data_IF_243591995448
#
_entry.id   IF_243591995448
#
_cell.length_a   1.000
_cell.length_b   1.000
_cell.length_c   1.000
_cell.angle_alpha   90.00
_cell.angle_beta   90.00
_cell.angle_gamma   90.00
#
_symmetry.space_group_name_H-M   'P 1'
#
loop_
_entity.id
_entity.type
_entity.pdbx_description
1 polymer ?
#
# COMPACT_ATOMS: atom_id res chain seq x y z
N UNK A 1 -29.24 31.80 20.79
CA UNK A 1 -28.71 30.92 21.27
C UNK A 1 -27.47 30.97 21.36
N UNK A 2 -26.70 31.55 22.49
CA UNK A 2 -25.29 31.88 22.76
C UNK A 2 -24.60 30.26 22.73
N UNK A 3 -23.63 30.14 21.36
CA UNK A 3 -22.76 28.47 21.50
C UNK A 3 -21.69 29.01 22.42
N UNK A 4 -22.15 27.96 23.91
CA UNK A 4 -21.13 28.28 24.82
C UNK A 4 -19.87 27.64 23.91
N UNK A 5 -18.63 28.82 23.71
CA UNK A 5 -17.59 28.47 23.54
C UNK A 5 -17.20 27.64 24.37
N UNK A 6 -16.49 26.64 24.00
CA UNK A 6 -16.44 24.93 24.83
C UNK A 6 -14.47 25.72 24.89
N UNK A 7 -13.93 25.71 26.15
CA UNK A 7 -12.50 26.32 26.59
C UNK A 7 -11.44 25.37 25.12
N UNK A 8 -10.90 26.57 24.93
CA UNK A 8 -10.10 26.18 23.55
C UNK A 8 -8.73 25.49 24.02
N UNK A 9 -8.40 24.07 24.05
CA UNK A 9 -7.24 23.25 24.03
C UNK A 9 -6.43 23.51 23.05
N UNK A 10 -5.68 24.84 22.83
CA UNK A 10 -4.61 24.94 22.44
C UNK A 10 -3.74 23.73 22.07
N UNK A 11 -3.87 22.89 23.37
CA UNK A 11 -2.88 21.92 23.33
C UNK A 11 -3.50 20.42 22.10
N UNK A 12 -4.38 21.12 21.73
CA UNK A 12 -4.78 19.40 21.36
C UNK A 12 -5.52 20.62 19.78
N UNK A 13 -4.21 20.37 18.72
CA UNK A 13 -4.09 20.83 17.08
C UNK A 13 -4.56 19.74 16.48
N UNK A 14 -5.09 18.57 16.70
CA UNK A 14 -5.50 17.99 15.92
C UNK A 14 -6.51 17.95 14.89
N UNK A 15 -7.52 18.54 15.17
CA UNK A 15 -8.43 19.03 14.20
C UNK A 15 -7.85 20.17 13.09
N UNK A 16 -7.06 20.94 12.81
CA UNK A 16 -6.48 21.91 12.25
C UNK A 16 -5.75 20.81 11.41
N UNK A 17 -4.52 19.89 12.42
CA UNK A 17 -3.50 18.91 11.36
C UNK A 17 -5.08 18.01 10.55
N UNK A 18 -5.30 17.72 10.69
CA UNK A 18 -6.48 16.73 10.56
C UNK A 18 -7.05 17.33 8.74
N UNK A 19 -8.03 18.68 9.44
CA UNK A 19 -8.48 19.48 8.34
C UNK A 19 -7.31 19.43 6.74
N UNK A 20 -5.97 20.15 7.32
CA UNK A 20 -4.76 19.96 6.73
C UNK A 20 -4.45 18.69 5.45
N UNK A 21 -4.52 17.38 6.46
CA UNK A 21 -4.27 16.64 5.85
C UNK A 21 -5.53 15.94 4.56
N UNK A 22 -6.56 16.19 5.32
CA UNK A 22 -7.91 15.90 4.18
C UNK A 22 -7.84 16.79 2.76
N UNK A 23 -7.59 18.34 2.86
CA UNK A 23 -7.60 19.09 1.79
C UNK A 23 -6.33 18.68 0.76
N UNK A 24 -5.60 17.89 1.92
CA UNK A 24 -4.18 17.59 0.67
C UNK A 24 -4.46 16.71 -0.13
N UNK A 25 -5.67 15.48 0.63
CA UNK A 25 -6.06 14.32 0.17
C UNK A 25 -6.92 14.63 -1.12
N UNK A 26 -8.06 15.64 -0.55
CA UNK A 26 -8.80 16.39 -1.34
C UNK A 26 -8.38 16.66 -2.64
N UNK A 27 -7.37 17.48 -2.44
CA UNK A 27 -6.11 17.95 -3.86
C UNK A 27 -5.78 16.42 -4.60
N UNK A 28 -5.04 15.60 -4.23
CA UNK A 28 -4.93 14.23 -4.59
C UNK A 28 -5.87 13.66 -5.23
N UNK A 29 -7.05 13.58 -4.85
CA UNK A 29 -8.29 12.74 -5.62
C UNK A 29 -8.96 13.64 -6.64
N UNK A 30 -8.87 14.81 -6.67
CA UNK A 30 -9.04 15.70 -7.52
C UNK A 30 -8.43 15.78 -8.96
N UNK A 31 -6.99 15.10 -8.64
CA UNK A 31 -5.75 14.90 -9.46
C UNK A 31 -5.93 13.83 -10.32
N UNK A 32 -6.36 12.47 -9.39
CA UNK A 32 -5.81 11.44 -10.02
C UNK A 32 -7.17 10.72 -10.41
N UNK A 33 -8.20 11.36 -10.66
CA UNK A 33 -9.58 11.64 -11.31
C UNK A 33 -8.95 12.24 -12.87
N UNK A 34 -8.38 13.27 -13.06
CA UNK A 34 -8.26 13.77 -14.23
C UNK A 34 -7.24 13.05 -15.17
N UNK A 35 -6.65 11.78 -14.25
CA UNK A 35 -5.59 11.18 -14.67
C UNK A 35 -6.01 9.22 -14.77
N UNK A 36 -7.71 9.72 -15.08
CA UNK A 36 -8.86 8.40 -15.07
C UNK A 36 -8.15 7.28 -14.21
N UNK A 37 -7.96 7.77 -13.25
CA UNK A 37 -7.93 6.28 -11.73
C UNK A 37 -9.03 7.21 -10.92
N UNK A 38 -9.63 6.47 -10.41
CA UNK A 38 -11.09 6.05 -9.61
C UNK A 38 -9.97 6.92 -8.35
N UNK A 39 -10.81 7.34 -7.33
CA UNK A 39 -10.20 8.13 -6.47
C UNK A 39 -11.12 8.33 -5.32
N UNK A 40 -10.98 7.93 -4.31
CA UNK A 40 -11.96 8.96 -3.36
C UNK A 40 -11.36 8.97 -1.77
N UNK A 41 -12.11 9.80 -0.96
CA UNK A 41 -11.13 10.19 0.54
C UNK A 41 -11.78 9.28 1.51
N UNK A 42 -11.76 9.09 2.43
CA UNK A 42 -12.30 8.74 3.79
C UNK A 42 -11.55 8.97 4.75
N UNK A 43 -12.17 9.06 5.98
CA UNK A 43 -11.59 10.10 7.06
C UNK A 43 -10.75 8.69 7.81
N UNK A 44 -11.00 7.78 8.16
CA UNK A 44 -10.55 6.89 9.23
C UNK A 44 -10.30 5.16 8.63
N UNK A 45 -10.09 4.52 9.33
CA UNK A 45 -9.90 3.13 8.99
C UNK A 45 -11.13 2.42 9.08
N UNK A 46 -12.15 2.76 9.83
CA UNK A 46 -13.25 2.14 9.44
C UNK A 46 -13.91 2.19 8.62
N UNK A 47 -14.49 3.53 8.04
CA UNK A 47 -14.59 3.99 6.53
C UNK A 47 -13.55 3.39 5.46
N UNK A 48 -12.44 3.64 5.53
CA UNK A 48 -11.75 2.85 4.69
C UNK A 48 -11.76 1.15 4.69
N UNK A 49 -12.03 0.52 5.55
CA UNK A 49 -12.40 -1.08 5.34
C UNK A 49 -13.94 -1.16 4.74
N UNK A 50 -14.85 -0.17 5.24
CA UNK A 50 -16.05 -0.24 4.28
C UNK A 50 -16.12 -0.01 2.98
N UNK A 51 -14.94 1.11 2.55
CA UNK A 51 -14.76 1.14 1.34
C UNK A 51 -14.16 0.09 -0.04
N UNK A 52 -13.42 -0.27 1.03
CA UNK A 52 -12.63 -1.30 0.55
C UNK A 52 -13.50 -2.76 0.12
N UNK A 53 -13.94 -3.08 1.24
CA UNK A 53 -15.31 -3.97 0.96
C UNK A 53 -16.45 -3.84 -0.06
N UNK A 54 -16.70 -2.94 -0.13
CA UNK A 54 -17.68 -2.37 -0.96
C UNK A 54 -16.93 -2.61 -2.87
N UNK A 55 -15.42 -1.87 -2.94
CA UNK A 55 -15.05 -1.75 -4.11
C UNK A 55 -14.84 -3.57 -4.64
N UNK A 56 -14.71 -4.55 -3.64
CA UNK A 56 -14.27 -5.88 -3.72
C UNK A 56 -15.63 -6.51 -4.05
N UNK A 57 -15.95 -7.10 -5.21
CA UNK A 57 -17.30 -8.46 -5.58
C UNK A 57 -17.55 -9.11 -4.51
N UNK A 58 -18.95 -9.47 -4.48
CA UNK A 58 -18.72 -10.95 -4.19
C UNK A 58 -18.64 -11.91 -5.35
N UNK A 59 -18.35 -13.30 -4.92
CA UNK A 59 -18.25 -14.50 -5.22
C UNK A 59 -16.75 -14.35 -6.72
N UNK A 60 -15.90 -13.56 -6.32
CA UNK A 60 -14.69 -13.48 -7.01
C UNK A 60 -13.26 -13.71 -6.39
N UNK A 61 -12.36 -13.65 -6.89
CA UNK A 61 -10.61 -14.18 -6.68
C UNK A 61 -10.11 -12.92 -6.16
N UNK A 62 -9.65 -12.61 -5.16
CA UNK A 62 -8.62 -11.13 -4.60
C UNK A 62 -7.56 -12.19 -4.66
N UNK A 63 -6.49 -10.98 -5.14
CA UNK A 63 -5.43 -11.54 -4.29
C UNK A 63 -4.52 -10.07 -3.74
N UNK A 64 -4.06 -10.23 -2.73
CA UNK A 64 -3.50 -9.30 -1.68
C UNK A 64 -1.79 -9.59 -1.55
N UNK A 65 -1.16 -8.81 -2.54
CA UNK A 65 0.29 -8.25 -1.95
C UNK A 65 0.71 -7.87 -0.96
N UNK A 66 1.92 -8.44 -0.33
CA UNK A 66 2.60 -7.70 1.05
C UNK A 66 2.23 -6.11 1.03
N UNK A 67 1.29 -5.75 1.93
CA UNK A 67 0.70 -4.36 2.57
C UNK A 67 0.28 -4.68 4.03
N UNK A 68 1.28 -3.73 4.95
CA UNK A 68 0.99 -3.23 6.11
C UNK A 68 -0.24 -2.50 6.07
N UNK A 69 -0.51 -1.71 5.50
CA UNK A 69 -1.89 -1.19 5.15
C UNK A 69 -2.91 -1.72 5.16
N UNK A 70 -3.14 -3.17 4.80
CA UNK A 70 -3.88 -3.98 4.26
C UNK A 70 -4.14 -4.63 5.21
N UNK A 71 -3.13 -5.13 6.32
CA UNK A 71 -3.29 -5.71 7.64
C UNK A 71 -3.65 -4.69 8.46
N UNK A 72 -2.99 -3.68 8.60
CA UNK A 72 -3.76 -2.51 9.65
C UNK A 72 -4.74 -1.95 9.79
N UNK A 73 -5.65 -2.70 8.18
CA UNK A 73 -7.23 -2.18 7.84
C UNK A 73 -7.91 -3.95 8.16
N UNK A 74 -7.30 -4.86 8.47
CA UNK A 74 -7.82 -5.77 8.83
C UNK A 74 -8.77 -6.37 7.47
N UNK A 75 -8.42 -6.41 5.96
CA UNK A 75 -9.15 -6.49 5.14
C UNK A 75 -9.41 -7.97 4.65
N UNK A 76 -8.05 -8.70 5.31
CA UNK A 76 -8.68 -10.06 4.92
C UNK A 76 -8.65 -10.88 5.52
N UNK A 77 -9.07 -10.96 7.03
CA UNK A 77 -10.12 -10.49 8.02
C UNK A 77 -11.55 -10.73 7.74
N UNK A 78 -12.04 -9.51 7.16
CA UNK A 78 -12.72 -9.10 6.87
C UNK A 78 -13.65 -9.74 5.88
N UNK A 79 -12.48 -10.11 4.32
CA UNK A 79 -12.92 -10.72 3.47
C UNK A 79 -13.21 -12.06 4.11
N UNK A 80 -12.96 -13.05 4.85
CA UNK A 80 -13.00 -14.11 5.56
C UNK A 80 -14.34 -14.17 5.90
N UNK A 81 -14.52 -13.61 7.29
CA UNK A 81 -15.71 -13.29 7.48
C UNK A 81 -17.28 -13.06 6.42
N UNK A 82 -17.29 -12.44 5.44
CA UNK A 82 -17.71 -12.20 4.33
C UNK A 82 -18.28 -13.37 3.64
N UNK A 83 -17.07 -14.66 4.16
CA UNK A 83 -17.57 -15.65 3.11
C UNK A 83 -17.87 -15.96 1.97
N UNK A 84 -17.02 -14.89 1.21
CA UNK A 84 -18.03 -14.65 -0.29
C UNK A 84 -16.73 -15.00 -1.37
N UNK A 85 -15.50 -14.85 -1.62
CA UNK A 85 -14.45 -14.55 -1.54
C UNK A 85 -13.33 -15.84 -2.02
N UNK A 86 -12.46 -16.16 -2.95
CA UNK A 86 -11.27 -17.11 -2.73
C UNK A 86 -10.50 -15.90 -2.91
N UNK A 87 -9.71 -16.31 -1.99
CA UNK A 87 -8.80 -15.38 -1.04
C UNK A 87 -7.51 -15.96 -1.84
N UNK A 88 -6.24 -15.28 -2.20
CA UNK A 88 -4.89 -15.31 -2.88
C UNK A 88 -3.93 -14.95 -2.08
N UNK A 89 -2.85 -14.95 -0.87
CA UNK A 89 -2.43 -14.60 -0.21
C UNK A 89 -0.77 -15.12 -0.07
N UNK A 90 -0.41 -14.95 -1.03
CA UNK A 90 1.11 -15.91 -1.09
C UNK A 90 1.91 -15.97 0.42
N UNK A 91 1.92 -14.60 0.87
CA UNK A 91 2.86 -14.21 2.33
C UNK A 91 2.17 -14.75 3.28
N UNK A 92 0.98 -15.20 3.45
CA UNK A 92 0.21 -16.00 4.59
C UNK A 92 1.11 -16.26 5.52
N UNK A 93 1.12 -15.78 6.77
CA UNK A 93 1.57 -16.78 8.03
C UNK A 93 0.79 -17.76 8.98
N UNK A 94 0.75 -18.68 9.35
CA UNK A 94 0.23 -19.07 10.72
C UNK A 94 0.51 -18.10 12.03
N UNK A 95 -0.22 -18.82 12.77
CA UNK A 95 0.21 -17.98 14.18
C UNK A 95 2.00 -18.35 14.85
N UNK A 96 2.27 -19.24 14.43
CA UNK A 96 3.74 -19.46 14.75
C UNK A 96 4.62 -18.52 13.80
N UNK A 97 4.45 -18.22 12.35
CA UNK A 97 4.95 -17.14 11.47
C UNK A 97 5.48 -18.08 10.38
N UNK A 98 5.12 -19.08 10.28
CA UNK A 98 5.49 -20.05 8.85
C UNK A 98 4.58 -19.76 7.78
N UNK A 99 5.39 -19.28 6.65
CA UNK A 99 4.19 -19.53 5.20
C UNK A 99 2.93 -20.24 5.10
N UNK A 100 2.12 -20.22 5.08
CA UNK A 100 1.09 -21.29 4.99
C UNK A 100 0.64 -22.23 3.72
N UNK A 101 1.39 -20.72 2.76
CA UNK A 101 1.46 -21.74 1.25
C UNK A 101 2.67 -22.46 0.62
N UNK A 102 3.41 -22.62 1.50
CA UNK A 102 4.84 -23.66 1.53
C UNK A 102 6.50 -22.50 1.72
N UNK A 103 7.15 -22.99 1.64
CA UNK A 103 8.35 -22.22 2.21
C UNK A 103 9.03 -21.88 1.03
N UNK A 104 8.77 -20.82 0.14
CA UNK A 104 8.91 -20.55 -1.49
C UNK A 104 10.45 -19.35 -1.04
N UNK A 105 11.11 -19.20 0.14
CA UNK A 105 12.43 -18.95 0.14
C UNK A 105 13.49 -20.13 -0.16
N UNK A 106 12.78 -21.37 0.26
CA UNK A 106 13.63 -22.71 -0.60
C UNK A 106 13.19 -23.10 -1.71
N UNK A 107 11.98 -22.41 -2.33
CA UNK A 107 11.57 -23.09 -3.64
C UNK A 107 11.07 -22.18 -4.52
N UNK A 108 12.25 -21.64 -4.98
CA UNK A 108 12.15 -20.24 -5.93
C UNK A 108 10.56 -20.71 -7.13
N UNK A 109 10.52 -21.47 -7.62
CA UNK A 109 9.66 -22.15 -8.41
C UNK A 109 8.45 -21.66 -7.56
N UNK A 110 8.27 -22.72 -6.67
CA UNK A 110 6.94 -22.08 -5.57
C UNK A 110 6.77 -20.35 -5.88
N UNK A 111 7.45 -19.80 -4.97
CA UNK A 111 7.77 -18.39 -5.32
C UNK A 111 7.36 -17.96 -6.59
N UNK A 112 7.95 -17.87 -7.65
CA UNK A 112 6.83 -17.56 -8.76
C UNK A 112 6.10 -17.90 -9.07
N UNK A 113 5.16 -19.21 -9.30
CA UNK A 113 3.83 -19.38 -9.54
C UNK A 113 3.20 -18.55 -8.49
N UNK A 114 3.41 -18.51 -7.48
CA UNK A 114 2.27 -17.63 -5.68
C UNK A 114 2.05 -15.77 -6.46
N UNK A 115 3.08 -15.88 -7.25
CA UNK A 115 3.32 -14.20 -7.23
C UNK A 115 3.11 -14.45 -8.61
N UNK A 116 2.91 -14.91 -9.29
CA UNK A 116 2.16 -14.58 -11.04
C UNK A 116 1.01 -15.01 -10.70
N UNK A 117 0.13 -15.48 -9.94
CA UNK A 117 -1.08 -16.04 -9.72
C UNK A 117 -1.74 -14.57 -9.67
N UNK A 118 -1.12 -13.47 -9.04
CA UNK A 118 -2.24 -12.56 -9.31
C UNK A 118 -2.44 -11.88 -10.80
N UNK A 119 -2.06 -12.07 -11.59
CA UNK A 119 -2.18 -12.18 -13.00
C UNK A 119 -3.70 -12.60 -13.23
N UNK A 120 -3.70 -13.78 -12.51
CA UNK A 120 -5.62 -14.60 -12.94
C UNK A 120 -6.18 -14.22 -11.71
N UNK A 121 -6.09 -13.19 -11.11
CA UNK A 121 -7.33 -12.63 -9.87
C UNK A 121 -8.09 -11.71 -10.39
N UNK A 122 -9.34 -11.57 -10.06
CA UNK A 122 -10.00 -10.64 -10.58
C UNK A 122 -10.07 -9.32 -9.96
N UNK A 123 -9.93 -9.20 -8.56
CA UNK A 123 -9.26 -7.87 -7.90
C UNK A 123 -7.73 -8.19 -7.49
N UNK A 124 -7.15 -6.83 -7.40
CA UNK A 124 -5.84 -6.86 -6.70
C UNK A 124 -6.14 -6.09 -5.81
N UNK A 125 -5.39 -6.18 -4.70
CA UNK A 125 -5.27 -5.17 -3.15
C UNK A 125 -4.39 -4.78 -3.07
N UNK A 126 -3.67 -3.87 -2.82
CA UNK A 126 -1.98 -3.37 -2.45
C UNK A 126 -2.47 -2.18 -1.67
N UNK A 127 -1.24 -1.41 -1.51
CA UNK A 127 -1.06 -0.27 -1.26
C UNK A 127 0.40 0.24 -1.97
N UNK A 128 0.38 1.84 -1.90
CA UNK A 128 1.57 2.42 -2.55
C UNK A 128 2.92 2.52 -1.30
N UNK A 129 3.85 3.12 -2.20
CA UNK A 129 4.98 3.81 -1.09
C UNK A 129 4.55 5.13 -1.24
N UNK A 130 4.18 5.53 -2.31
CA UNK A 130 4.21 7.17 -1.81
C UNK A 130 2.98 7.66 -2.91
N UNK A 131 1.87 9.09 -3.05
CA UNK A 131 1.44 9.12 -3.96
C UNK A 131 1.65 10.97 -4.28
N UNK A 132 1.67 11.01 -5.14
CA UNK A 132 2.13 12.47 -5.16
C UNK A 132 1.08 13.66 -5.34
N UNK A 133 1.43 14.93 -5.17
CA UNK A 133 0.00 15.53 -4.72
C UNK A 133 -0.59 16.15 -6.11
N UNK A 134 0.31 15.63 -7.67
CA UNK A 134 -0.44 15.82 -8.89
C UNK A 134 -0.93 14.90 -8.86
N UNK A 135 -1.24 13.58 -8.00
CA UNK A 135 -1.92 12.23 -8.10
C UNK A 135 -1.43 10.94 -9.45
N UNK A 136 -0.20 10.87 -9.35
CA UNK A 136 0.58 9.71 -9.50
C UNK A 136 1.10 8.91 -8.39
N UNK A 137 0.85 7.97 -8.70
CA UNK A 137 1.33 7.02 -8.20
C UNK A 137 2.68 6.08 -8.30
N UNK A 138 3.44 5.89 -7.13
CA UNK A 138 4.91 5.46 -6.99
C UNK A 138 4.76 4.18 -6.15
N UNK A 139 5.56 3.30 -6.55
CA UNK A 139 5.83 2.00 -6.24
C UNK A 139 6.46 1.46 -5.87
N UNK A 140 7.53 0.63 -5.22
CA UNK A 140 9.21 0.28 -5.37
C UNK A 140 8.93 -1.13 -5.18
N UNK A 141 9.29 -2.02 -5.70
CA UNK A 141 9.71 -3.99 -5.26
C UNK A 141 11.31 -4.16 -4.97
N UNK A 142 11.58 -5.45 -4.61
CA UNK A 142 11.99 -6.09 -4.73
C UNK A 142 12.59 -6.92 -6.05
N UNK A 143 11.15 -7.52 -6.23
CA UNK A 143 10.93 -8.62 -7.13
C UNK A 143 10.16 -8.13 -8.46
N UNK A 144 9.58 -6.92 -8.46
CA UNK A 144 8.90 -6.20 -9.36
C UNK A 144 7.26 -6.82 -8.81
N UNK A 145 7.17 -7.67 -8.73
CA UNK A 145 5.67 -8.64 -8.84
C UNK A 145 4.43 -7.58 -8.20
N UNK A 146 4.69 -6.97 -7.52
CA UNK A 146 3.66 -5.49 -6.79
C UNK A 146 3.31 -4.47 -8.22
N UNK A 147 4.76 -4.03 -8.44
CA UNK A 147 4.63 -2.93 -9.55
C UNK A 147 3.73 -3.53 -10.59
N UNK A 148 4.38 -4.89 -11.69
CA UNK A 148 4.13 -5.31 -12.69
C UNK A 148 2.39 -5.37 -12.49
N UNK A 149 1.69 -6.26 -11.26
CA UNK A 149 0.35 -6.13 -11.40
C UNK A 149 -0.37 -4.62 -11.25
N UNK A 150 0.35 -3.84 -10.75
CA UNK A 150 -0.41 -2.45 -10.71
C UNK A 150 -0.38 -2.22 -12.34
N UNK A 151 0.56 -2.35 -13.08
CA UNK A 151 0.52 -2.11 -14.48
C UNK A 151 -0.32 -2.61 -15.24
N UNK A 152 -0.65 -4.25 -15.11
CA UNK A 152 -1.02 -4.71 -16.02
C UNK A 152 -1.87 -6.45 -15.88
N UNK A 153 -1.53 -5.95 -14.59
CA UNK A 153 -2.34 -7.26 -13.85
C UNK A 153 -4.17 -7.12 -13.88
N UNK A 154 -4.78 -7.69 -12.31
CA UNK A 154 -5.98 -7.92 -12.75
C UNK A 154 -6.61 -6.66 -13.41
N UNK A 155 -8.06 -6.59 -13.49
CA UNK A 155 -8.91 -6.17 -14.04
C UNK A 155 -9.52 -4.83 -12.96
N UNK A 156 -9.17 -4.89 -11.28
CA UNK A 156 -9.57 -4.05 -10.71
C UNK A 156 -8.24 -4.03 -9.72
N UNK A 157 -7.82 -3.32 -9.70
CA UNK A 157 -7.43 -2.85 -8.52
C UNK A 157 -7.16 -2.07 -7.60
N UNK A 158 -7.27 -2.43 -6.65
CA UNK A 158 -7.49 -1.41 -5.67
C UNK A 158 -6.40 -1.07 -4.46
N UNK A 159 -5.68 0.18 -4.55
CA UNK A 159 -4.58 0.64 -3.96
C UNK A 159 -5.49 1.58 -2.67
N UNK A 160 -4.93 1.45 -1.15
CA UNK A 160 -5.07 2.05 -0.14
C UNK A 160 -3.94 2.61 0.38
N UNK A 161 -4.41 4.01 0.72
CA UNK A 161 -2.95 4.59 1.00
C UNK A 161 -3.46 5.32 2.13
N UNK A 162 -2.52 5.34 3.32
CA UNK A 162 -2.32 6.76 4.14
C UNK A 162 -2.17 7.62 3.69
N UNK A 163 -2.46 9.32 4.60
CA UNK A 163 -2.19 10.47 4.26
C UNK A 163 -1.00 10.49 4.51
N UNK A 164 0.05 10.18 5.33
CA UNK A 164 1.50 10.09 5.30
C UNK A 164 2.50 9.75 4.50
N UNK A 165 1.21 9.01 3.30
CA UNK A 165 2.44 8.72 1.76
C UNK A 165 2.12 9.90 0.64
N UNK A 166 1.10 10.72 0.73
CA UNK A 166 1.01 11.93 -0.27
C UNK A 166 2.88 12.97 0.24
N UNK A 167 3.08 13.04 -1.28
CA UNK A 167 4.29 13.46 -1.44
C UNK A 167 3.77 14.58 -2.33
N UNK A 168 5.08 16.12 -2.03
CA UNK A 168 5.03 17.03 -2.92
C UNK A 168 4.80 16.96 -4.81
N UNK A 169 5.43 15.56 -4.90
CA UNK A 169 6.62 15.12 -6.56
C UNK A 169 7.05 14.13 -6.29
N UNK A 170 8.20 13.79 -7.39
CA UNK A 170 8.72 12.47 -7.99
C UNK A 170 9.70 12.20 -6.89
N UNK A 171 10.88 13.44 -6.84
CA UNK A 171 12.10 13.71 -5.97
C UNK A 171 11.59 13.31 -4.72
N UNK A 172 10.31 14.04 -4.07
CA UNK A 172 10.06 13.87 -2.68
C UNK A 172 8.84 12.34 -2.39
N UNK A 173 8.79 11.48 -3.55
CA UNK A 173 8.50 10.47 -3.65
C UNK A 173 9.81 9.42 -3.25
N UNK A 174 11.00 9.66 -4.41
CA UNK A 174 12.05 8.63 -4.15
C UNK A 174 12.66 9.24 -2.93
N UNK A 175 12.25 9.88 -2.26
CA UNK A 175 13.63 10.51 -0.70
C UNK A 175 12.48 9.33 -0.08
N UNK A 176 11.18 9.50 -0.11
CA UNK A 176 10.17 8.96 0.94
C UNK A 176 11.01 7.06 1.00
N UNK A 177 10.98 7.09 -0.38
CA UNK A 177 11.10 5.94 -0.48
C UNK A 177 12.44 5.17 0.03
N UNK A 178 13.26 6.04 -0.68
CA UNK A 178 14.87 5.78 -0.19
C UNK A 178 15.31 5.92 1.32
N UNK A 179 14.71 7.16 1.80
CA UNK A 179 14.87 7.43 3.53
C UNK A 179 13.93 6.69 4.66
N UNK A 180 13.08 6.02 3.97
CA UNK A 180 12.05 6.09 4.79
C UNK A 180 11.26 4.45 4.45
N UNK A 181 10.88 3.92 3.39
CA UNK A 181 10.29 3.07 3.23
C UNK A 181 10.96 1.53 3.08
N UNK A 182 12.09 1.47 2.42
CA UNK A 182 13.00 0.60 2.49
C UNK A 182 14.07 0.57 3.26
N UNK A 183 14.37 0.90 4.63
CA UNK A 183 15.00 0.89 5.88
C UNK A 183 14.19 0.48 6.62
N UNK A 184 12.95 1.40 6.82
CA UNK A 184 11.99 0.42 7.68
C UNK A 184 11.71 -0.65 7.24
N UNK A 185 11.54 -1.24 6.15
CA UNK A 185 10.83 -2.60 5.43
C UNK A 185 12.09 -3.72 5.58
N UNK A 186 13.06 -3.05 5.40
CA UNK A 186 14.68 -4.02 5.20
C UNK A 186 14.85 -4.18 7.03
N UNK A 187 14.40 -3.57 8.18
CA UNK A 187 14.34 -3.45 9.09
C UNK A 187 12.84 -4.47 10.15
N UNK A 188 11.79 -4.30 9.31
CA UNK A 188 10.82 -4.92 9.86
C UNK A 188 11.07 -6.93 9.04
N UNK A 189 11.95 -6.46 7.91
CA UNK A 189 12.30 -8.26 7.35
C UNK A 189 12.80 -8.80 8.27
N UNK A 190 14.19 -8.25 8.49
CA UNK A 190 15.04 -8.44 9.82
C UNK A 190 14.90 -9.16 11.03
N UNK A 191 13.90 -7.67 11.95
CA UNK A 191 13.34 -8.54 13.31
C UNK A 191 11.83 -9.46 12.85
N UNK A 192 11.32 -8.76 12.44
CA UNK A 192 9.64 -9.83 12.48
C UNK A 192 9.77 -11.00 11.20
N UNK A 193 10.54 -11.31 10.00
CA UNK A 193 10.31 -11.90 9.33
C UNK A 193 11.93 -13.09 9.67
N UNK A 194 12.46 -12.70 10.11
CA UNK A 194 13.41 -13.64 10.22
C UNK A 194 14.09 -14.18 9.42
N UNK A 195 14.95 -12.84 8.80
CA UNK A 195 15.56 -13.15 7.32
C UNK A 195 17.03 -11.93 7.57
N UNK A 196 17.94 -12.94 8.43
CA UNK A 196 19.11 -12.36 9.09
C UNK A 196 20.13 -11.19 7.66
N UNK A 197 19.94 -12.01 6.70
CA UNK A 197 20.76 -11.50 5.49
C UNK A 197 20.34 -9.91 5.10
N UNK A 198 18.95 -9.56 5.64
CA UNK A 198 18.53 -8.42 5.41
C UNK A 198 20.04 -7.59 6.23
N UNK A 199 20.14 -7.74 7.32
CA UNK A 199 21.37 -7.00 8.12
C UNK A 199 22.68 -6.59 7.28
N UNK A 200 22.82 -7.32 6.41
CA UNK A 200 24.04 -6.77 5.38
C UNK A 200 23.91 -5.71 4.85
N UNK A 201 22.29 -4.87 4.41
CA UNK A 201 22.29 -3.96 3.64
C UNK A 201 22.62 -2.39 4.96
N UNK A 202 23.20 -1.64 4.11
CA UNK A 202 23.78 -0.56 4.74
C UNK A 202 22.75 0.18 5.59
N UNK A 203 21.56 0.63 4.66
CA UNK A 203 20.41 0.84 5.50
C UNK A 203 19.50 0.42 6.24
N UNK A 204 19.75 -1.32 7.07
CA UNK A 204 19.64 -2.17 7.46
C UNK A 204 20.20 -1.48 9.54
N UNK A 205 21.96 -1.49 8.99
CA UNK A 205 22.23 -0.92 9.90
C UNK A 205 22.35 0.90 10.27
N UNK A 206 22.86 1.42 9.20
CA UNK A 206 22.30 3.01 9.62
C UNK A 206 21.20 3.84 9.56
N UNK A 207 19.80 3.37 9.12
CA UNK A 207 18.97 3.80 8.72
C UNK A 207 18.95 4.71 7.79
N UNK A 208 19.91 5.04 6.84
CA UNK A 208 20.40 5.65 5.96
C UNK A 208 20.68 4.86 4.48
N UNK A 209 20.00 5.45 3.61
CA UNK A 209 19.98 5.03 2.47
C UNK A 209 21.35 5.74 1.81
N UNK A 210 22.17 4.83 1.08
CA UNK A 210 23.53 4.98 0.32
C UNK A 210 23.12 4.49 -0.96
N UNK A 211 22.53 4.29 -1.67
CA UNK A 211 21.71 3.89 -2.50
C UNK A 211 22.51 3.04 -3.13
N UNK A 212 23.00 1.82 -2.27
CA UNK A 212 23.50 0.88 -2.40
C UNK A 212 23.66 -0.05 -3.70
N UNK A 213 24.03 -0.58 -4.46
CA UNK A 213 24.28 -1.77 -5.32
C UNK A 213 24.07 -3.62 -4.61
N UNK A 214 23.97 -3.51 -3.10
CA UNK A 214 23.86 -5.04 -2.15
C UNK A 214 23.23 -5.43 -3.34
N UNK A 215 23.36 -7.23 -3.63
CA UNK A 215 22.87 -7.86 -4.24
C UNK A 215 21.87 -8.50 -3.18
N UNK A 216 21.45 -7.97 -2.44
CA UNK A 216 19.98 -8.11 -1.61
C UNK A 216 18.98 -7.18 -1.71
N UNK A 217 19.71 -5.51 -2.49
CA UNK A 217 18.91 -4.50 -2.26
C UNK A 217 17.43 -4.57 -2.94
N UNK A 218 16.49 -4.16 -1.48
CA UNK A 218 15.24 -3.84 -1.31
C UNK A 218 14.33 -3.63 -2.47
N UNK A 219 15.08 -2.42 -2.81
CA UNK A 219 14.19 -1.05 -3.76
C UNK A 219 15.09 -1.01 -5.41
N UNK A 220 14.38 -2.62 -5.86
CA UNK A 220 14.94 -2.61 -7.27
C UNK A 220 14.19 -1.94 -8.57
N UNK A 221 13.10 -2.08 -8.33
CA UNK A 221 12.01 -1.88 -9.25
C UNK A 221 10.58 -0.74 -8.71
N UNK A 222 11.29 0.28 -9.93
CA UNK A 222 10.16 1.32 -9.41
C UNK A 222 9.01 1.63 -10.62
N UNK A 223 7.67 1.57 -9.96
CA UNK A 223 6.93 1.97 -11.02
C UNK A 223 6.27 3.37 -11.29
N UNK A 224 6.33 4.14 -11.64
CA UNK A 224 5.22 5.34 -11.61
C UNK A 224 4.16 5.05 -12.68
N UNK A 225 2.96 5.06 -12.03
CA UNK A 225 1.65 5.26 -12.50
C UNK A 225 1.31 6.52 -12.85
N UNK A 226 1.64 7.49 -14.13
CA UNK A 226 1.29 8.94 -14.86
C UNK A 226 -0.04 8.91 -14.71
N UNK A 227 -1.24 7.79 -15.16
CA UNK A 227 -2.68 7.68 -15.29
C UNK A 227 -2.76 5.96 -16.12
N UNK A 228 -4.18 6.22 -16.49
CA UNK A 228 -4.99 5.05 -17.29
C UNK A 228 -5.26 5.77 -18.36
N UNK A 229 -5.67 4.65 -19.26
CA UNK A 229 -6.14 5.21 -20.91
C UNK A 229 -7.66 5.25 -20.14
N UNK A 230 -8.51 6.48 -20.88
CA UNK A 230 -9.77 6.74 -20.48
C UNK A 230 -10.82 5.25 -20.89
N UNK A 231 -10.76 4.38 -21.56
CA UNK A 231 -11.18 3.21 -21.61
C UNK A 231 -11.05 2.35 -20.08
N UNK A 232 -9.81 2.71 -19.62
CA UNK A 232 -9.57 1.52 -18.69
C UNK A 232 -9.92 2.16 -17.21
N UNK A 233 -10.51 3.49 -17.27
CA UNK A 233 -10.66 4.50 -16.24
C UNK A 233 -11.27 4.16 -14.67
N UNK A 234 -11.96 2.41 -15.13
CA UNK A 234 -12.66 1.93 -14.29
C UNK A 234 -11.51 1.14 -13.10
N UNK A 235 -10.44 0.63 -13.94
CA UNK A 235 -9.49 -0.38 -13.19
C UNK A 235 -8.44 -0.05 -12.18
N UNK A 236 -7.91 1.39 -12.01
CA UNK A 236 -7.17 1.66 -10.72
C UNK A 236 -8.10 2.27 -10.05
N UNK A 237 -8.65 1.78 -8.69
CA UNK A 237 -9.24 2.37 -7.47
C UNK A 237 -8.75 2.44 -6.13
N UNK A 238 -8.66 4.21 -6.03
CA UNK A 238 -7.43 4.84 -4.89
C UNK A 238 -8.38 4.91 -3.77
N UNK A 239 -8.39 4.64 -2.50
CA UNK A 239 -8.73 4.84 -1.44
C UNK A 239 -7.96 5.78 -0.19
N UNK A 240 -7.90 7.02 -0.12
CA UNK A 240 -7.13 7.97 0.09
C UNK A 240 -7.76 7.97 1.76
N UNK A 241 -6.76 7.21 2.78
CA UNK A 241 -7.59 7.09 4.11
C UNK A 241 -6.53 8.89 4.92
N UNK A 242 -7.66 9.00 5.64
CA UNK A 242 -7.32 10.29 6.55
C UNK A 242 -6.39 9.83 7.63
N UNK A 243 -5.68 8.71 8.40
CA UNK A 243 -4.95 7.87 9.00
C UNK A 243 -3.97 8.09 8.63
N UNK A 244 -2.74 7.50 9.45
CA UNK A 244 -1.21 7.25 8.76
C UNK A 244 -1.65 5.59 8.97
N UNK A 245 -1.16 4.97 8.16
CA UNK A 245 -1.15 3.82 7.57
C UNK A 245 0.18 3.61 6.38
N UNK A 246 1.09 2.06 6.99
CA UNK A 246 1.92 1.38 6.67
C UNK A 246 3.02 2.10 6.54
N UNK A 247 4.04 1.96 5.67
CA UNK A 247 5.29 2.80 5.68
C UNK A 247 5.55 3.03 4.16
#
# INVERSE_FOLDING_TARGET
MSAVLTAVDEKNISRPINWVKEQRANTVVAAMKRRHFQAQYVPDREAALAAVMALVPRDVSVFRSDSVTLDQLEVIPALRARAANTIMYPQEKDGPGNNINGDYEKNKDLYFKLQRDVFMADVYLTGANAVTLDGKIVSTDGAGNRVAAMIFGPRKVVIVVGVNKIVKGLDAAFDRIHEFCAPVNVKRHLDMHNRPWYGELPCASTGICTDCDHPRRICNYTGILEGALPRMSDRINVVLVGEELGL
#
